data_IF_356719976890
#
_entry.id   IF_356719976890
#
_cell.length_a   1.000
_cell.length_b   1.000
_cell.length_c   1.000
_cell.angle_alpha   90.00
_cell.angle_beta   90.00
_cell.angle_gamma   90.00
#
_symmetry.space_group_name_H-M   'P 1'
#
loop_
_entity.id
_entity.type
_entity.pdbx_description
1 polymer ?
#
# COMPACT_ATOMS: atom_id res chain seq x y z
N UNK A 1 55.07 42.85 73.03
CA UNK A 1 55.83 42.17 73.64
C UNK A 1 56.32 40.86 72.52
N UNK A 2 57.19 40.91 71.29
CA UNK A 2 57.55 39.38 70.55
C UNK A 2 58.45 38.97 71.92
N UNK A 3 58.96 37.49 71.23
CA UNK A 3 59.18 36.72 70.39
C UNK A 3 59.31 34.94 69.92
N UNK A 4 59.58 34.50 68.63
CA UNK A 4 60.76 33.67 68.87
C UNK A 4 59.40 32.41 69.05
N UNK A 5 59.53 31.37 68.02
CA UNK A 5 60.75 31.07 66.79
C UNK A 5 60.33 29.87 65.80
N UNK A 6 60.85 29.58 64.90
CA UNK A 6 61.51 28.65 64.06
C UNK A 6 60.35 27.51 63.71
N UNK A 7 59.63 26.77 62.24
CA UNK A 7 60.58 26.56 61.58
C UNK A 7 60.12 24.95 61.08
N UNK A 8 59.79 25.07 59.46
CA UNK A 8 60.07 23.61 59.28
C UNK A 8 58.65 23.14 57.92
N UNK A 9 58.51 23.53 56.90
CA UNK A 9 58.37 22.22 55.96
C UNK A 9 57.51 21.66 56.09
N UNK A 10 56.56 21.04 55.39
CA UNK A 10 56.11 20.37 54.90
C UNK A 10 54.76 20.32 53.78
N UNK A 11 55.15 20.57 53.01
CA UNK A 11 54.08 20.49 51.45
C UNK A 11 53.26 18.88 51.83
N UNK A 12 52.09 19.50 51.37
CA UNK A 12 50.93 18.26 51.83
C UNK A 12 50.49 18.12 50.17
N UNK A 13 50.78 17.42 49.83
CA UNK A 13 50.46 16.29 48.21
C UNK A 13 49.77 15.87 49.02
N UNK A 14 48.46 15.95 47.78
CA UNK A 14 47.50 14.78 47.79
C UNK A 14 47.28 13.81 47.94
N UNK A 15 46.93 12.77 48.80
CA UNK A 15 47.02 11.49 49.07
C UNK A 15 46.90 10.32 48.14
N UNK A 16 47.38 9.79 47.13
CA UNK A 16 47.03 8.89 45.85
C UNK A 16 45.68 7.96 46.51
N UNK A 17 44.50 7.86 45.92
CA UNK A 17 44.11 6.97 45.95
C UNK A 17 44.33 6.24 44.39
N UNK A 18 45.05 5.01 44.83
CA UNK A 18 45.32 4.21 43.63
C UNK A 18 44.35 3.43 43.62
N UNK A 19 43.43 3.69 42.09
CA UNK A 19 42.30 3.29 41.32
C UNK A 19 43.10 1.59 40.66
N UNK A 20 42.13 0.46 41.31
CA UNK A 20 42.84 -0.50 40.50
C UNK A 20 42.19 -0.32 39.07
N UNK A 21 43.58 -1.31 38.33
CA UNK A 21 43.31 -1.11 37.03
C UNK A 21 42.67 -2.42 36.65
N UNK A 22 41.66 -2.24 36.07
CA UNK A 22 40.89 -3.57 35.02
C UNK A 22 41.14 -3.30 33.97
N UNK A 23 41.90 -4.54 33.43
CA UNK A 23 42.22 -5.08 32.83
C UNK A 23 41.45 -4.86 31.25
N UNK A 24 41.60 -4.28 30.31
CA UNK A 24 41.09 -4.78 28.81
C UNK A 24 40.31 -5.41 28.88
N UNK A 25 38.70 -5.87 28.61
CA UNK A 25 38.35 -7.03 27.59
C UNK A 25 37.53 -5.93 27.09
N UNK A 26 38.18 -5.42 25.86
CA UNK A 26 37.28 -4.86 24.83
C UNK A 26 36.47 -6.22 24.34
N UNK A 27 35.68 -6.88 24.94
CA UNK A 27 34.86 -7.93 24.10
C UNK A 27 33.81 -6.89 22.94
N UNK A 28 34.64 -7.38 21.59
CA UNK A 28 33.99 -7.30 20.43
C UNK A 28 32.20 -8.28 20.68
N UNK A 29 31.51 -7.10 21.28
CA UNK A 29 29.73 -7.68 20.75
C UNK A 29 29.67 -7.79 19.25
N UNK A 30 29.99 -9.39 19.34
CA UNK A 30 29.90 -10.35 18.26
C UNK A 30 28.90 -10.04 17.83
N UNK A 31 28.25 -9.44 16.21
CA UNK A 31 27.68 -9.60 15.70
C UNK A 31 27.30 -10.57 15.66
N UNK A 32 26.31 -11.29 16.11
CA UNK A 32 25.47 -12.57 16.05
C UNK A 32 24.84 -12.69 14.40
N UNK A 33 25.58 -12.76 13.81
CA UNK A 33 25.00 -13.01 12.22
C UNK A 33 23.78 -14.12 12.62
N UNK A 34 22.79 -13.75 12.54
CA UNK A 34 21.51 -14.63 12.92
C UNK A 34 21.18 -15.20 11.66
N UNK A 35 21.96 -16.92 11.83
CA UNK A 35 21.07 -18.55 10.82
C UNK A 35 20.54 -17.44 10.00
N UNK A 36 20.37 -18.09 8.64
CA UNK A 36 19.48 -17.79 7.96
C UNK A 36 17.91 -18.30 8.82
N UNK A 37 17.02 -18.37 8.76
CA UNK A 37 15.89 -18.47 8.87
C UNK A 37 15.29 -19.15 7.52
N UNK A 38 15.09 -20.27 7.43
CA UNK A 38 14.94 -21.00 5.82
C UNK A 38 13.93 -20.03 4.89
N UNK A 39 14.71 -20.15 3.81
CA UNK A 39 13.29 -19.43 3.01
C UNK A 39 12.40 -19.85 2.70
N UNK A 40 11.43 -19.52 2.31
CA UNK A 40 9.75 -19.61 2.21
C UNK A 40 9.56 -20.23 0.53
N UNK A 41 8.62 -21.36 0.98
CA UNK A 41 8.45 -22.14 -0.05
C UNK A 41 6.71 -21.46 -0.81
N UNK A 42 6.29 -20.44 -1.07
CA UNK A 42 5.58 -19.86 -1.58
C UNK A 42 5.18 -19.82 -2.92
N UNK A 43 4.45 -20.30 -3.81
CA UNK A 43 3.94 -20.87 -4.98
C UNK A 43 5.85 -21.20 -5.95
N UNK A 44 5.61 -20.94 -6.45
CA UNK A 44 6.63 -21.14 -7.97
C UNK A 44 7.53 -20.81 -7.62
N UNK A 45 8.02 -19.74 -6.84
CA UNK A 45 9.11 -19.03 -6.87
C UNK A 45 10.12 -19.21 -6.27
N UNK A 46 11.33 -18.65 -6.46
CA UNK A 46 12.70 -18.85 -5.62
C UNK A 46 12.95 -17.81 -4.72
N UNK A 47 12.61 -17.86 -3.83
CA UNK A 47 13.07 -16.62 -2.62
C UNK A 47 14.43 -16.99 -2.02
N UNK A 48 14.94 -15.69 -2.27
CA UNK A 48 16.18 -15.46 -1.84
C UNK A 48 16.47 -14.86 -0.34
N UNK A 49 17.49 -14.46 0.02
CA UNK A 49 17.59 -13.78 1.45
C UNK A 49 17.77 -11.71 0.13
N UNK A 50 16.35 -11.15 1.02
CA UNK A 50 16.88 -9.96 0.56
C UNK A 50 17.99 -9.24 0.59
N UNK A 51 18.58 -9.04 1.81
CA UNK A 51 19.81 -8.21 1.97
C UNK A 51 21.31 -8.93 0.68
N UNK A 52 20.86 -10.08 0.15
CA UNK A 52 21.92 -10.68 -1.15
C UNK A 52 21.81 -9.91 -2.60
N UNK A 53 20.31 -9.67 -2.63
CA UNK A 53 19.83 -9.31 -3.61
C UNK A 53 19.07 -7.99 -4.32
N UNK A 54 20.38 -6.83 -3.76
CA UNK A 54 19.83 -5.21 -3.44
C UNK A 54 19.20 -5.02 -4.73
N UNK A 55 19.71 -5.19 -6.50
CA UNK A 55 19.61 -5.04 -7.17
C UNK A 55 17.80 -5.32 -7.49
N UNK A 56 17.43 -6.09 -6.88
CA UNK A 56 15.84 -6.60 -6.95
C UNK A 56 14.74 -5.54 -6.12
N UNK A 57 15.72 -4.45 -5.39
CA UNK A 57 14.94 -3.77 -4.50
C UNK A 57 15.00 -2.26 -4.96
N UNK A 58 13.86 -0.86 -4.74
CA UNK A 58 14.18 -0.11 -4.99
C UNK A 58 14.85 0.49 -4.15
N UNK A 59 15.86 1.53 -4.52
CA UNK A 59 16.57 1.95 -3.21
C UNK A 59 16.26 2.48 -2.01
N UNK A 60 14.90 2.64 -1.82
CA UNK A 60 14.77 3.36 -0.42
C UNK A 60 14.02 2.00 0.02
N UNK A 61 13.41 0.62 -0.43
CA UNK A 61 14.09 -0.24 0.48
C UNK A 61 14.85 -0.97 0.86
N UNK A 62 15.98 -1.08 -0.14
CA UNK A 62 17.58 -1.96 -0.18
C UNK A 62 17.88 -1.05 1.25
N UNK A 63 17.46 0.32 1.19
CA UNK A 63 18.55 1.61 2.65
C UNK A 63 18.32 1.07 3.71
N UNK A 64 16.73 0.66 3.84
CA UNK A 64 15.84 0.43 4.97
C UNK A 64 15.81 -1.28 5.18
N UNK A 65 16.06 -1.93 4.71
CA UNK A 65 16.15 -3.21 4.86
C UNK A 65 16.73 -3.66 5.91
N UNK A 66 18.25 -2.61 6.66
CA UNK A 66 18.90 -3.35 7.74
C UNK A 66 18.13 -2.70 9.09
N UNK A 67 16.92 -1.93 8.96
CA UNK A 67 16.22 -1.84 10.09
C UNK A 67 15.31 -2.98 10.41
N UNK A 68 14.77 -3.78 9.80
CA UNK A 68 13.51 -4.32 9.11
C UNK A 68 13.72 -5.71 10.38
N UNK A 69 12.77 -5.77 11.41
CA UNK A 69 12.61 -6.05 12.85
C UNK A 69 12.25 -8.20 12.29
N UNK A 70 13.13 -8.45 11.47
CA UNK A 70 13.17 -10.16 11.24
C UNK A 70 13.60 -10.08 9.51
N UNK A 71 13.93 -11.63 9.50
CA UNK A 71 14.20 -11.88 7.80
C UNK A 71 13.08 -11.34 6.66
N UNK A 72 13.81 -11.06 5.35
CA UNK A 72 13.37 -10.57 4.69
C UNK A 72 13.65 -11.16 3.34
N UNK A 73 12.82 -11.70 2.20
CA UNK A 73 13.26 -12.39 1.42
C UNK A 73 12.93 -11.72 0.40
N UNK A 74 13.12 -11.97 -1.07
CA UNK A 74 12.85 -11.38 -2.18
C UNK A 74 12.53 -12.31 -2.96
N UNK A 75 12.03 -12.25 -3.93
CA UNK A 75 12.00 -13.22 -5.52
C UNK A 75 11.92 -12.58 -6.84
N UNK A 76 11.80 -12.82 -7.81
CA UNK A 76 12.30 -11.92 -9.37
C UNK A 76 10.83 -12.36 -9.84
N UNK A 77 10.33 -11.74 -10.15
CA UNK A 77 8.56 -11.95 -11.19
C UNK A 77 9.22 -11.48 -12.44
N UNK A 78 8.24 -11.16 -13.40
CA UNK A 78 7.67 -10.32 -14.63
C UNK A 78 7.26 -9.27 -14.46
N UNK A 79 7.68 -8.46 -14.19
CA UNK A 79 7.12 -6.41 -14.52
C UNK A 79 5.79 -6.42 -14.82
N UNK A 80 5.44 -7.43 -15.53
CA UNK A 80 3.99 -7.42 -16.27
C UNK A 80 2.72 -8.15 -15.62
N UNK A 81 3.37 -8.99 -14.16
CA UNK A 81 2.70 -9.80 -13.81
C UNK A 81 2.87 -9.12 -12.71
N UNK A 82 3.02 -7.83 -12.12
CA UNK A 82 3.62 -7.10 -10.83
C UNK A 82 1.87 -6.80 -10.14
N UNK A 83 0.94 -6.75 -10.88
CA UNK A 83 -0.62 -6.15 -10.31
C UNK A 83 -0.50 -7.73 -9.43
N UNK A 84 -1.17 -7.57 -7.99
CA UNK A 84 -1.79 -8.58 -6.64
C UNK A 84 -2.40 -10.23 -7.76
N UNK A 85 -3.49 -9.21 -8.81
CA UNK A 85 -4.32 -10.54 -9.36
C UNK A 85 -3.51 -11.48 -9.82
N UNK A 86 -2.99 -10.97 -11.16
CA UNK A 86 -1.99 -11.21 -12.15
C UNK A 86 -0.99 -11.87 -11.89
N UNK A 87 -0.78 -11.61 -10.18
CA UNK A 87 0.67 -12.21 -9.43
C UNK A 87 0.48 -13.73 -8.77
N UNK A 88 -0.22 -13.57 -7.94
CA UNK A 88 -1.14 -14.39 -7.38
C UNK A 88 -1.27 -16.17 -8.58
N UNK A 89 -2.35 -15.31 -9.58
CA UNK A 89 -2.99 -16.37 -10.81
C UNK A 89 -1.95 -16.91 -11.01
N UNK A 90 -0.49 -16.39 -11.65
CA UNK A 90 0.57 -16.99 -12.64
C UNK A 90 1.86 -17.52 -11.73
N UNK A 91 2.06 -17.52 -10.14
CA UNK A 91 3.29 -17.66 -9.41
C UNK A 91 2.50 -18.47 -8.01
N UNK A 92 0.67 -18.55 -7.68
CA UNK A 92 0.60 -19.50 -7.46
C UNK A 92 1.18 -19.21 -5.85
N UNK A 93 1.26 -18.01 -5.62
CA UNK A 93 1.34 -17.28 -3.97
C UNK A 93 -0.44 -17.36 -3.74
N UNK A 94 -0.60 -17.78 -2.83
CA UNK A 94 -2.16 -17.54 -1.90
C UNK A 94 -2.02 -16.01 -1.89
N UNK A 95 -3.21 -15.22 -2.30
CA UNK A 95 -3.60 -14.01 -1.71
C UNK A 95 -4.24 -13.81 -0.51
N UNK A 96 -4.21 -14.41 0.63
CA UNK A 96 -4.22 -14.72 1.75
C UNK A 96 -2.96 -14.66 2.50
N UNK A 97 -1.71 -14.50 1.47
CA UNK A 97 -0.76 -14.06 1.96
C UNK A 97 -0.15 -13.09 1.57
N UNK A 98 -0.63 -12.37 0.67
CA UNK A 98 -0.29 -10.79 0.00
C UNK A 98 -0.76 -9.67 0.52
N UNK A 99 0.01 -8.61 0.37
CA UNK A 99 -0.57 -7.15 0.87
C UNK A 99 -0.64 -6.26 -0.10
N UNK A 100 -1.86 -5.57 -0.33
CA UNK A 100 -1.50 -4.26 -0.87
C UNK A 100 -0.83 -2.87 -0.12
N UNK A 101 -0.23 -2.71 -0.53
CA UNK A 101 0.44 -1.28 -0.05
C UNK A 101 -0.28 -0.15 -1.09
N UNK A 102 -1.06 0.68 -0.41
CA UNK A 102 -1.48 1.80 -1.17
C UNK A 102 -1.25 3.68 -0.58
N UNK A 103 -1.06 4.34 -1.28
CA UNK A 103 -1.06 5.45 -1.26
C UNK A 103 -2.68 6.69 -0.87
N UNK A 104 -2.42 7.17 0.37
CA UNK A 104 -3.66 8.26 0.16
C UNK A 104 -3.09 9.76 0.70
N UNK A 105 -3.67 10.48 -0.38
CA UNK A 105 -3.92 11.67 0.47
C UNK A 105 -5.18 12.15 0.86
N UNK A 106 -4.15 12.64 1.92
CA UNK A 106 -5.56 13.26 3.37
C UNK A 106 -5.29 14.80 3.13
N UNK A 107 -6.17 15.50 2.81
CA UNK A 107 -6.30 17.08 2.62
C UNK A 107 -7.26 17.57 4.27
N UNK A 108 -6.37 18.57 4.66
CA UNK A 108 -7.02 19.37 5.75
C UNK A 108 -6.71 20.85 5.24
N UNK A 109 -7.30 21.96 5.30
CA UNK A 109 -7.10 23.62 5.79
C UNK A 109 -6.31 23.98 4.82
N UNK A 110 -5.90 23.49 3.76
CA UNK A 110 -5.18 24.13 2.45
C UNK A 110 -4.14 22.48 2.28
N UNK A 111 -3.31 22.47 3.47
CA UNK A 111 -2.25 21.35 3.97
C UNK A 111 -2.60 19.81 3.24
N UNK A 112 -1.76 18.99 2.99
CA UNK A 112 -1.84 17.68 2.15
C UNK A 112 -1.01 16.60 2.83
N UNK A 113 -1.39 15.46 3.69
CA UNK A 113 -0.40 14.43 4.16
C UNK A 113 -0.62 13.59 2.79
N UNK A 114 0.34 12.98 2.84
CA UNK A 114 0.23 11.60 2.09
C UNK A 114 0.49 10.56 2.97
N UNK A 115 -0.53 9.49 3.26
CA UNK A 115 0.03 7.71 4.07
C UNK A 115 0.09 6.78 3.31
N UNK A 116 0.56 6.26 4.01
CA UNK A 116 0.25 4.27 3.62
C UNK A 116 -0.74 3.40 3.99
N UNK A 117 -1.34 2.82 3.00
CA UNK A 117 -2.16 1.27 3.85
C UNK A 117 -1.89 0.25 3.18
N UNK A 118 -1.61 -0.65 4.49
CA UNK A 118 -1.26 -1.69 3.95
C UNK A 118 -2.54 -2.95 4.65
N UNK A 119 -2.83 -3.31 3.65
CA UNK A 119 -4.09 -4.56 3.78
C UNK A 119 -4.18 -5.19 2.88
N UNK A 120 -4.80 -6.99 3.56
CA UNK A 120 -4.89 -8.02 3.01
C UNK A 120 -5.15 -7.79 1.35
N UNK A 121 -4.66 -8.69 0.17
CA UNK A 121 -4.99 -8.68 -0.81
C UNK A 121 -6.25 -8.37 -1.31
N UNK A 122 -6.83 -9.47 -0.67
CA UNK A 122 -8.57 -10.01 -0.35
C UNK A 122 -9.15 -8.91 -0.11
N UNK A 123 -9.05 -7.83 0.23
CA UNK A 123 -9.64 -6.79 0.99
C UNK A 123 -9.18 -5.21 0.15
N UNK A 124 -10.20 -3.76 0.54
CA UNK A 124 -9.56 -2.98 -0.06
C UNK A 124 -9.90 -1.52 1.42
N UNK A 125 -8.57 -0.80 1.16
CA UNK A 125 -8.53 0.30 2.47
C UNK A 125 -9.79 0.96 2.41
N UNK A 126 -10.42 1.22 3.60
CA UNK A 126 -11.52 2.28 3.82
C UNK A 126 -10.88 3.67 3.52
N UNK A 127 -10.77 4.16 2.35
CA UNK A 127 -9.77 5.29 2.49
C UNK A 127 -10.90 6.60 2.82
N UNK A 128 -12.21 6.70 2.48
CA UNK A 128 -13.11 7.82 3.02
C UNK A 128 -13.86 7.54 4.11
N UNK A 129 -13.51 6.41 4.69
CA UNK A 129 -14.46 6.37 6.06
C UNK A 129 -13.39 6.36 6.90
N UNK A 130 -12.62 5.05 7.58
CA UNK A 130 -11.83 5.38 8.96
C UNK A 130 -10.54 5.69 8.23
N UNK A 131 -9.52 5.44 6.91
CA UNK A 131 -8.09 6.38 7.31
C UNK A 131 -8.48 8.05 7.14
N UNK A 132 -10.10 8.62 6.23
CA UNK A 132 -10.33 10.03 6.59
C UNK A 132 -10.22 10.62 7.92
N UNK A 133 -11.11 9.96 8.60
CA UNK A 133 -11.51 9.96 10.58
C UNK A 133 -10.26 9.93 11.10
N UNK A 134 -9.14 9.04 10.72
CA UNK A 134 -8.12 8.78 11.48
C UNK A 134 -7.01 9.76 11.50
N UNK A 135 -6.94 10.07 10.23
CA UNK A 135 -5.97 10.81 9.69
C UNK A 135 -6.34 12.91 10.21
N UNK A 136 -7.46 12.60 10.34
CA UNK A 136 -8.34 13.94 10.88
C UNK A 136 -8.64 14.70 9.94
N UNK A 137 -8.80 14.34 8.46
CA UNK A 137 -9.03 14.76 7.00
C UNK A 137 -10.04 15.21 6.67
N UNK A 138 -10.52 16.57 5.98
CA UNK A 138 -11.94 16.55 5.55
C UNK A 138 -11.93 16.14 4.18
N UNK A 139 -11.07 15.35 3.22
CA UNK A 139 -11.05 14.69 2.19
C UNK A 139 -10.20 13.88 2.45
N UNK A 140 -10.31 12.41 2.07
CA UNK A 140 -9.12 11.51 1.39
C UNK A 140 -9.23 11.17 -0.36
N UNK A 141 -8.10 10.70 -0.46
CA UNK A 141 -8.30 9.85 -1.79
C UNK A 141 -7.07 9.15 -1.85
N UNK A 142 -7.08 8.23 -2.79
CA UNK A 142 -5.84 7.27 -3.38
C UNK A 142 -4.94 8.84 -3.59
N UNK A 143 -3.58 8.66 -3.58
CA UNK A 143 -2.17 9.80 -4.44
C UNK A 143 -2.58 9.75 -5.54
N UNK A 144 -2.23 11.32 -6.31
CA UNK A 144 -2.36 11.10 -7.82
C UNK A 144 -1.14 10.06 -7.79
N UNK A 145 -0.73 8.96 -9.05
CA UNK A 145 0.10 8.48 -9.18
C UNK A 145 1.54 8.64 -9.26
N UNK A 146 1.57 9.87 -9.89
CA UNK A 146 2.94 10.77 -10.45
C UNK A 146 3.69 11.48 -8.53
N UNK A 147 2.61 11.85 -7.95
CA UNK A 147 2.87 12.41 -6.90
C UNK A 147 4.00 11.10 -5.93
N UNK A 148 2.63 9.75 -6.03
CA UNK A 148 2.99 8.82 -5.08
C UNK A 148 4.29 7.48 -5.40
N UNK A 149 4.55 8.19 -7.06
CA UNK A 149 6.06 7.64 -7.38
C UNK A 149 7.20 8.28 -6.76
N UNK A 150 6.98 9.68 -6.88
CA UNK A 150 8.06 11.02 -7.01
C UNK A 150 8.15 11.16 -5.33
N UNK A 151 7.01 10.88 -4.60
CA UNK A 151 7.83 10.88 -2.81
C UNK A 151 7.85 9.63 -2.25
N UNK A 152 7.88 8.37 -2.72
CA UNK A 152 8.05 7.21 -2.58
C UNK A 152 9.77 6.61 -2.67
N UNK A 153 10.09 7.43 -4.03
CA UNK A 153 11.07 6.85 -4.88
C UNK A 153 11.08 5.42 -5.37
N UNK A 154 9.57 4.89 -5.52
CA UNK A 154 9.43 3.24 -5.59
C UNK A 154 8.40 3.28 -7.07
N UNK A 155 8.29 2.70 -7.75
CA UNK A 155 7.52 2.15 -8.97
C UNK A 155 6.20 2.22 -8.47
N UNK A 156 5.32 2.47 -9.51
CA UNK A 156 3.77 2.47 -9.39
C UNK A 156 3.28 0.93 -9.48
N UNK A 157 2.71 -0.05 -8.67
CA UNK A 157 2.24 -0.79 -8.59
C UNK A 157 3.35 -1.49 -7.10
N UNK A 158 4.58 -1.38 -7.11
CA UNK A 158 5.27 -1.81 -6.70
C UNK A 158 5.97 -1.26 -5.65
N UNK A 159 4.88 0.07 -4.51
CA UNK A 159 5.52 0.97 -4.08
C UNK A 159 5.22 -0.12 -2.62
N UNK A 160 5.89 -0.33 -1.64
CA UNK A 160 5.89 -1.09 -0.17
C UNK A 160 5.80 -0.59 0.66
N UNK A 161 5.33 -0.06 2.35
CA UNK A 161 5.48 0.41 3.51
C UNK A 161 6.98 0.20 3.88
N UNK A 162 7.93 -0.42 3.22
CA UNK A 162 9.42 -0.17 3.72
C UNK A 162 10.18 0.77 2.97
N UNK A 163 11.01 1.59 3.55
CA UNK A 163 11.48 2.96 3.41
C UNK A 163 10.62 4.26 2.55
N UNK A 164 9.51 4.00 2.82
CA UNK A 164 8.80 5.18 3.01
C UNK A 164 9.19 6.41 3.40
N UNK A 165 8.78 7.55 2.75
CA UNK A 165 9.04 9.06 4.42
C UNK A 165 8.99 8.95 5.73
N UNK A 166 9.78 9.29 6.41
CA UNK A 166 9.58 9.33 7.88
C UNK A 166 8.17 10.23 8.22
N UNK A 167 7.75 10.60 7.09
CA UNK A 167 6.60 11.75 7.47
C UNK A 167 5.44 11.01 7.21
N UNK A 168 5.64 9.93 6.35
CA UNK A 168 4.11 9.28 6.35
C UNK A 168 3.51 7.85 7.41
N UNK A 169 2.49 8.62 7.57
CA UNK A 169 2.04 7.43 8.39
C UNK A 169 1.67 6.05 7.91
N UNK A 170 2.20 5.21 8.46
CA UNK A 170 2.16 3.43 7.68
C UNK A 170 0.75 2.61 8.32
N UNK A 171 -0.42 2.92 7.79
CA UNK A 171 -1.38 2.27 8.60
C UNK A 171 -1.47 0.66 7.49
N UNK A 172 -1.50 -0.36 9.07
CA UNK A 172 -1.19 -1.05 8.96
C UNK A 172 -2.60 -2.21 9.02
N UNK A 173 -3.39 -3.01 8.13
CA UNK A 173 -4.27 -3.66 8.72
C UNK A 173 -3.54 -4.88 9.60
N UNK A 174 -4.76 -5.02 10.91
CA UNK A 174 -4.56 -6.38 11.91
C UNK A 174 -4.50 -7.34 11.36
N UNK A 175 -4.59 -8.16 10.14
CA UNK A 175 -4.67 -9.23 9.50
C UNK A 175 -3.04 -9.27 9.02
N UNK A 176 -2.76 -8.36 8.22
CA UNK A 176 -1.51 -8.20 7.45
C UNK A 176 -0.49 -8.05 9.10
N UNK A 177 -1.07 -7.64 10.21
CA UNK A 177 0.10 -7.37 11.30
C UNK A 177 0.32 -8.77 12.05
N UNK A 178 -0.76 -9.76 11.97
CA UNK A 178 -0.70 -10.52 12.76
C UNK A 178 0.01 -12.42 11.75
N UNK A 179 0.08 -11.89 10.49
CA UNK A 179 0.61 -13.10 9.24
C UNK A 179 1.75 -13.29 9.65
N UNK A 180 2.40 -14.74 9.98
CA UNK A 180 3.69 -15.23 10.14
C UNK A 180 4.90 -14.62 8.55
N UNK A 181 3.99 -14.50 7.60
CA UNK A 181 4.89 -13.92 6.75
C UNK A 181 3.63 -13.49 5.50
N UNK A 182 4.19 -12.45 5.13
CA UNK A 182 3.40 -11.77 3.84
C UNK A 182 4.05 -10.95 2.95
N UNK A 183 3.51 -11.05 1.94
CA UNK A 183 4.15 -11.18 0.18
C UNK A 183 3.40 -9.49 0.13
N UNK A 184 4.46 -8.57 -0.17
CA UNK A 184 4.47 -7.07 -0.61
C UNK A 184 5.12 -6.62 -1.50
N UNK A 185 5.33 -5.76 -2.44
CA UNK A 185 5.87 -4.79 -3.37
C UNK A 185 7.46 -5.00 -2.80
N UNK A 186 8.18 -4.95 -3.64
CA UNK A 186 9.81 -4.76 -3.34
C UNK A 186 10.03 -3.14 -3.71
N UNK A 187 9.19 -2.39 -3.84
CA UNK A 187 9.03 -0.61 -4.68
C UNK A 187 10.06 -1.38 -6.13
N UNK A 188 10.14 -2.03 -6.65
CA UNK A 188 10.05 -2.21 -8.14
C UNK A 188 8.66 -2.78 -8.77
N UNK A 189 8.23 -2.79 -9.90
CA UNK A 189 7.66 -4.27 -10.68
C UNK A 189 8.00 -5.75 -10.73
N UNK A 190 9.67 -5.72 -10.88
CA UNK A 190 10.14 -6.79 -11.15
C UNK A 190 10.27 -7.56 -9.90
N UNK A 191 9.60 -7.41 -8.83
CA UNK A 191 10.16 -8.40 -7.30
C UNK A 191 9.03 -7.78 -6.77
N UNK A 192 9.04 -9.30 -5.67
CA UNK A 192 8.28 -9.04 -4.34
C UNK A 192 9.35 -9.23 -3.13
N UNK A 193 8.39 -8.92 -1.79
CA UNK A 193 9.12 -9.84 -0.99
C UNK A 193 8.38 -10.10 0.01
N UNK A 194 8.96 -11.42 0.61
CA UNK A 194 8.32 -11.54 1.96
C UNK A 194 8.66 -11.53 3.16
N UNK A 195 7.94 -10.97 4.19
CA UNK A 195 8.57 -10.51 5.27
C UNK A 195 7.72 -11.03 6.60
N UNK A 196 8.20 -11.32 8.00
CA UNK A 196 6.71 -11.41 8.72
C UNK A 196 5.75 -10.09 8.98
N UNK A 197 4.48 -10.22 9.15
CA UNK A 197 3.86 -9.18 9.17
C UNK A 197 4.13 -8.65 10.05
N UNK A 198 4.82 -8.93 11.84
CA UNK A 198 5.39 -7.93 12.97
C UNK A 198 5.83 -7.26 12.47
N UNK A 199 7.16 -7.25 11.06
CA UNK A 199 8.31 -6.76 10.96
C UNK A 199 7.60 -5.23 10.35
N UNK A 200 6.62 -5.58 9.27
CA UNK A 200 5.82 -4.34 8.58
C UNK A 200 5.11 -3.32 10.24
N UNK A 201 4.54 -3.91 11.10
CA UNK A 201 3.81 -3.41 12.19
C UNK A 201 4.38 -2.62 12.87
N UNK A 202 5.90 -3.20 13.17
CA UNK A 202 7.27 -2.75 13.90
C UNK A 202 7.95 -1.18 13.26
N UNK A 203 7.58 -1.42 12.16
CA UNK A 203 8.20 0.20 11.31
C UNK A 203 8.12 1.20 12.22
N UNK A 204 9.11 2.04 11.96
CA UNK A 204 8.61 3.65 13.03
C UNK A 204 7.58 4.29 13.20
N UNK A 205 7.07 4.01 11.46
CA UNK A 205 5.85 5.28 11.09
C UNK A 205 4.79 4.26 11.47
N UNK A 206 4.30 2.98 11.84
CA UNK A 206 3.20 1.98 11.51
C UNK A 206 2.54 2.35 13.07
N UNK A 207 1.14 1.99 12.72
CA UNK A 207 -0.04 1.75 13.34
C UNK A 207 -0.74 1.23 12.63
N UNK A 208 -1.27 0.13 13.95
CA UNK A 208 -1.80 -0.75 13.43
C UNK A 208 -3.21 -0.78 13.82
N UNK A 209 -4.54 -0.62 12.48
CA UNK A 209 -5.64 0.38 12.62
C UNK A 209 -6.88 -0.89 12.50
N UNK A 210 -7.70 -1.04 13.09
CA UNK A 210 -8.41 -2.17 13.02
C UNK A 210 -9.52 -1.77 12.18
N UNK A 211 -10.03 -2.49 11.56
CA UNK A 211 -10.78 -2.28 10.27
C UNK A 211 -10.57 -1.58 8.99
N UNK A 212 -9.22 -1.03 9.02
CA UNK A 212 -8.34 -0.82 7.64
C UNK A 212 -9.20 -1.13 5.98
N UNK A 213 -8.84 -3.00 6.43
CA UNK A 213 -9.25 -3.30 5.53
C UNK A 213 -11.11 -4.04 5.26
N UNK A 214 -11.38 -3.80 4.20
CA UNK A 214 -13.02 -3.86 3.91
C UNK A 214 -12.88 -5.25 2.81
N UNK A 215 -13.63 -5.86 3.33
CA UNK A 215 -14.46 -6.98 2.07
C UNK A 215 -14.37 -6.37 0.47
N UNK A 216 -13.62 -7.28 -0.31
CA UNK A 216 -13.87 -6.75 -1.44
C UNK A 216 -15.28 -6.83 -1.95
N UNK A 217 -16.41 -5.85 -2.62
CA UNK A 217 -18.04 -6.57 -2.35
C UNK A 217 -18.00 -7.03 -3.16
N UNK A 218 -18.77 -8.53 -3.54
CA UNK A 218 -19.03 -9.22 -4.00
C UNK A 218 -19.92 -8.58 -5.53
N UNK A 219 -19.39 -8.99 -6.91
CA UNK A 219 -20.46 -8.23 -7.98
C UNK A 219 -21.65 -8.56 -7.39
N UNK A 220 -23.19 -8.04 -7.67
CA UNK A 220 -24.04 -8.13 -7.31
C UNK A 220 -24.50 -9.48 -8.23
N UNK A 221 -25.07 -10.79 -7.72
CA UNK A 221 -25.57 -11.98 -8.25
C UNK A 221 -26.39 -11.54 -9.17
N UNK A 222 -25.86 -11.88 -10.45
CA UNK A 222 -26.85 -11.75 -11.80
C UNK A 222 -28.79 -12.09 -10.64
N UNK A 223 -29.70 -11.43 -11.21
CA UNK A 223 -30.78 -11.98 -10.87
C UNK A 223 -31.17 -12.97 -11.77
N UNK A 224 -31.65 -14.09 -11.61
CA UNK A 224 -32.43 -15.71 -12.69
C UNK A 224 -32.80 -14.85 -13.14
N UNK A 225 -32.60 -14.99 -14.47
CA UNK A 225 -33.41 -14.90 -15.91
C UNK A 225 -34.14 -15.44 -15.85
N UNK A 226 -35.29 -14.84 -15.64
CA UNK A 226 -36.42 -15.28 -15.47
C UNK A 226 -36.94 -16.07 -17.32
N UNK A 227 -36.87 -17.37 -16.54
CA UNK A 227 -37.30 -18.03 -18.38
C UNK A 227 -38.39 -17.79 -19.16
N UNK A 228 -38.01 -17.19 -20.74
CA UNK A 228 -38.77 -16.48 -21.26
C UNK A 228 -40.16 -17.38 -21.03
N UNK A 229 -41.58 -16.88 -20.60
CA UNK A 229 -42.66 -18.14 -20.84
C UNK A 229 -42.72 -18.19 -22.74
N UNK A 230 -42.96 -19.80 -22.62
CA UNK A 230 -42.76 -20.17 -24.06
C UNK A 230 -44.07 -19.84 -24.50
N UNK A 231 -43.77 -18.91 -25.62
CA UNK A 231 -45.74 -18.35 -26.30
C UNK A 231 -46.15 -19.41 -27.12
N UNK A 232 -47.22 -19.11 -26.69
CA UNK A 232 -48.41 -20.27 -27.56
C UNK A 232 -48.45 -20.20 -28.79
N UNK A 233 -48.26 -21.43 -29.62
CA UNK A 233 -48.17 -21.47 -30.73
C UNK A 233 -49.49 -21.17 -31.18
N UNK A 234 -49.90 -19.62 -31.76
CA UNK A 234 -51.59 -19.38 -32.36
C UNK A 234 -51.74 -18.28 -33.27
N UNK A 235 -50.48 -17.11 -32.65
CA UNK A 235 -51.17 -15.85 -33.25
C UNK A 235 -50.70 -15.47 -34.34
N UNK A 236 -50.96 -16.28 -35.57
CA UNK A 236 -50.39 -16.43 -37.09
C UNK A 236 -51.85 -16.54 -37.89
N UNK A 237 -52.81 -15.51 -37.94
CA UNK A 237 -54.01 -15.20 -38.65
C UNK A 237 -54.99 -14.27 -38.20
N UNK A 238 -54.43 -13.22 -38.52
CA UNK A 238 -55.74 -12.05 -38.21
C UNK A 238 -55.23 -11.05 -39.44
N UNK A 239 -55.01 -10.89 -40.74
CA UNK A 239 -54.82 -9.84 -41.53
C UNK A 239 -55.40 -8.60 -41.89
N UNK A 240 -54.28 -7.20 -41.54
CA UNK A 240 -54.86 -6.53 -42.26
C UNK A 240 -54.23 -5.88 -43.84
N UNK A 241 -55.21 -5.76 -44.37
CA UNK A 241 -55.84 -5.47 -45.74
C UNK A 241 -54.92 -4.31 -46.52
N UNK A 242 -55.17 -4.31 -47.50
CA UNK A 242 -53.90 -3.77 -48.48
C UNK A 242 -53.71 -2.46 -48.71
N UNK A 243 -52.05 -2.03 -48.79
CA UNK A 243 -51.93 -0.38 -49.16
C UNK A 243 -52.65 -0.29 -50.30
N UNK A 244 -53.04 0.75 -50.25
CA UNK A 244 -53.23 1.76 -51.28
C UNK A 244 -51.99 2.57 -51.78
N UNK A 245 -51.65 2.13 -53.04
CA UNK A 245 -50.43 3.19 -53.84
C UNK A 245 -50.81 4.38 -54.43
N UNK A 246 -50.11 5.26 -54.09
CA UNK A 246 -49.33 6.47 -54.68
C UNK A 246 -50.50 7.05 -55.45
N UNK A 247 -50.56 8.45 -54.99
CA UNK A 247 -51.03 9.73 -55.56
C UNK A 247 -50.22 10.90 -55.03
N UNK A 248 -50.08 11.88 -56.26
CA UNK A 248 -49.00 12.96 -56.26
C UNK A 248 -49.09 14.02 -55.64
N UNK A 249 -48.36 14.92 -55.67
CA UNK A 249 -47.90 16.08 -55.45
C UNK A 249 -48.98 17.02 -54.84
N UNK A 250 -48.97 17.21 -54.34
CA UNK A 250 -49.81 18.37 -53.37
C UNK A 250 -49.56 18.49 -52.09
N UNK A 251 -48.65 18.28 -51.30
CA UNK A 251 -48.24 18.66 -49.67
C UNK A 251 -47.16 19.55 -49.75
N UNK A 252 -46.55 19.98 -50.20
CA UNK A 252 -45.26 21.33 -49.90
C UNK A 252 -45.84 22.34 -49.15
N UNK A 253 -47.01 22.59 -48.87
CA UNK A 253 -47.57 24.04 -48.26
C UNK A 253 -47.36 23.95 -47.25
N UNK A 254 -46.85 22.98 -45.87
CA UNK A 254 -46.62 23.43 -44.80
C UNK A 254 -45.65 23.68 -44.24
N UNK A 255 -44.65 23.82 -45.20
CA UNK A 255 -43.05 24.15 -44.84
C UNK A 255 -42.23 25.64 -45.08
N UNK A 256 -43.44 26.09 -46.02
CA UNK A 256 -42.95 27.27 -46.44
C UNK A 256 -43.76 28.91 -46.14
N UNK A 257 -44.66 28.95 -45.45
CA UNK A 257 -45.51 29.50 -44.43
C UNK A 257 -45.23 29.84 -43.19
N UNK A 258 -44.16 30.44 -42.26
CA UNK A 258 -43.77 30.35 -41.15
C UNK A 258 -44.04 31.86 -41.03
N UNK A 259 -45.24 32.81 -40.40
CA UNK A 259 -44.88 33.90 -40.19
C UNK A 259 -43.99 34.27 -39.04
N UNK A 260 -43.59 35.62 -39.70
CA UNK A 260 -42.26 36.36 -38.48
C UNK A 260 -43.21 37.24 -37.31
N UNK A 261 -42.64 36.98 -36.10
CA UNK A 261 -42.51 37.38 -34.56
C UNK A 261 -44.16 38.58 -34.27
N UNK A 262 -44.47 37.98 -33.17
CA UNK A 262 -44.52 39.06 -32.12
C UNK A 262 -45.54 38.12 -30.76
N UNK A 263 -45.28 38.57 -29.31
CA UNK A 263 -44.74 40.13 -28.70
C UNK A 263 -44.62 39.33 -27.51
N UNK A 264 -43.91 40.29 -26.27
CA UNK A 264 -44.20 40.45 -24.57
C UNK A 264 -45.58 41.10 -24.41
N UNK A 265 -45.93 40.66 -23.49
CA UNK A 265 -46.38 41.51 -22.44
C UNK A 265 -46.02 40.66 -21.36
#
# INVERSE_FOLDING_TARGET
MAPSSRAGLRADQPRTSQAPQRSGHRGRIGLVASSPSTAPRLGTLTWTSAAERPELLAAPVAAALGGLAGPAWVAEIDADLADTAAFTEAYGVPPELSANCVVVAARRAGQTVLAACVVPATTRADVNGLVRRHLGARKASFAPQDVAVAESGMAYGGITPLGLPPSWPVLVDPAVAAAELVVVGSGTRGSKLAVPGAALAALPAAEVLEGLGRPLAEPPRPAPTATPAERAPDDRDVGWGERAEDVRGDDRRYLEDRPPHWGSD
#
